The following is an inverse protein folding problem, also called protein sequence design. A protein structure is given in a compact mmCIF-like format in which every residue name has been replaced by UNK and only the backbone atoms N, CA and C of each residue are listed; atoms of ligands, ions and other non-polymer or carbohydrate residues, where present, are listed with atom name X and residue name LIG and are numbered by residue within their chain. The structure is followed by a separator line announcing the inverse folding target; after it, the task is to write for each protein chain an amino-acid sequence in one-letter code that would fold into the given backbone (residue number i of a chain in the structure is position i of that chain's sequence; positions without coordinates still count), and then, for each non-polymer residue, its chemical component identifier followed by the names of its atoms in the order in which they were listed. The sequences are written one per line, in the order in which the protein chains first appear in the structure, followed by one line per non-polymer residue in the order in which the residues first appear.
data_IF_360313710915
#
_entry.id   IF_360313710915
#
_cell.length_a   1.000
_cell.length_b   1.000
_cell.length_c   1.000
_cell.angle_alpha   90.00
_cell.angle_beta   90.00
_cell.angle_gamma   90.00
#
_symmetry.space_group_name_H-M   'P 1'
#
loop_
_entity.id
_entity.type
_entity.pdbx_description
1 polymer ?
#
# COMPACT_ATOMS: atom_id res chain seq x y z
N UNK A 1 -15.25 -30.21 15.97
CA UNK A 1 -13.78 -29.79 16.51
C UNK A 1 -12.73 -30.46 15.32
N UNK A 2 -12.10 -30.05 14.55
CA UNK A 2 -10.76 -30.77 14.53
C UNK A 2 -9.91 -30.79 15.38
N UNK A 3 -9.37 -32.06 15.76
CA UNK A 3 -8.34 -32.21 16.37
C UNK A 3 -6.79 -31.16 15.73
N UNK A 4 -6.33 -30.65 17.16
CA UNK A 4 -4.86 -29.90 16.49
C UNK A 4 -4.13 -31.17 16.54
N UNK A 5 -3.09 -31.38 15.19
CA UNK A 5 -1.89 -32.66 15.52
C UNK A 5 -1.33 -31.96 16.48
N UNK A 6 -0.51 -33.16 16.75
CA UNK A 6 -0.04 -33.34 18.21
C UNK A 6 2.02 -33.10 16.97
N UNK A 7 2.11 -32.11 17.42
CA UNK A 7 3.67 -31.85 16.46
C UNK A 7 4.71 -32.12 17.51
N UNK A 8 5.16 -33.42 17.67
CA UNK A 8 5.79 -34.08 18.18
C UNK A 8 7.64 -34.07 17.88
N UNK A 9 7.94 -33.13 16.82
CA UNK A 9 9.03 -32.78 16.74
C UNK A 9 9.37 -31.50 16.07
N UNK A 10 10.67 -30.77 17.08
CA UNK A 10 11.04 -29.39 15.84
C UNK A 10 11.60 -29.22 14.75
N UNK A 11 10.93 -30.53 13.79
CA UNK A 11 10.80 -30.14 12.53
C UNK A 11 9.54 -30.05 12.12
N UNK A 12 8.79 -30.48 12.79
CA UNK A 12 7.24 -30.69 12.53
C UNK A 12 6.49 -29.28 12.72
N UNK A 13 6.85 -29.09 13.83
CA UNK A 13 6.38 -27.41 14.22
C UNK A 13 6.80 -26.82 13.43
N UNK A 14 8.39 -26.49 12.94
CA UNK A 14 8.76 -25.23 11.83
C UNK A 14 7.95 -25.22 10.55
N UNK A 15 7.54 -27.13 10.29
CA UNK A 15 6.71 -27.42 9.06
C UNK A 15 5.62 -26.75 9.20
N UNK A 16 4.74 -26.85 10.21
CA UNK A 16 3.25 -26.30 10.71
C UNK A 16 3.39 -24.53 10.42
N UNK A 17 4.57 -24.17 11.14
CA UNK A 17 4.66 -22.52 10.84
C UNK A 17 4.72 -21.90 9.85
N UNK A 18 6.06 -22.81 8.50
CA UNK A 18 5.73 -22.69 7.34
C UNK A 18 5.01 -22.61 6.47
N UNK A 19 3.95 -23.17 6.69
CA UNK A 19 2.41 -23.67 6.39
C UNK A 19 1.60 -22.59 6.63
N UNK A 20 1.25 -22.44 7.65
CA UNK A 20 0.42 -21.16 8.55
C UNK A 20 0.54 -20.19 8.02
N UNK A 21 2.08 -19.62 8.09
CA UNK A 21 3.02 -18.50 7.17
C UNK A 21 2.57 -18.51 5.82
N UNK A 22 2.63 -19.51 5.07
CA UNK A 22 2.05 -19.29 3.68
C UNK A 22 0.52 -18.88 3.44
N UNK A 23 0.08 -19.82 3.85
CA UNK A 23 -1.44 -19.45 4.10
C UNK A 23 -1.96 -17.98 4.62
N UNK A 24 -1.51 -17.48 5.21
CA UNK A 24 -1.93 -16.03 6.05
C UNK A 24 -1.37 -15.26 4.79
N UNK A 25 -0.04 -15.44 4.04
CA UNK A 25 0.57 -14.58 3.37
C UNK A 25 -0.39 -14.74 1.89
N UNK A 26 -1.23 -15.69 1.50
CA UNK A 26 -1.66 -15.60 0.76
C UNK A 26 -3.63 -15.11 0.61
N UNK A 27 -4.21 -15.22 2.18
CA UNK A 27 -5.09 -14.78 2.48
C UNK A 27 -4.99 -12.86 2.62
N UNK A 28 -4.12 -12.92 3.29
CA UNK A 28 -3.22 -11.18 2.82
C UNK A 28 -3.24 -10.62 1.46
N UNK A 29 -2.96 -11.13 0.87
CA UNK A 29 -2.51 -11.07 -0.88
C UNK A 29 -4.08 -11.04 -0.96
N UNK A 30 -5.26 -11.76 -1.04
CA UNK A 30 -6.63 -11.95 -1.29
C UNK A 30 -7.40 -10.56 -0.88
N UNK A 31 -7.12 -10.41 0.75
CA UNK A 31 -8.12 -9.26 0.87
C UNK A 31 -7.16 -7.87 0.60
N UNK A 32 -6.32 -7.88 0.10
CA UNK A 32 -5.16 -6.86 -0.57
C UNK A 32 -6.19 -6.46 -1.91
N UNK A 33 -5.89 -7.09 -2.58
CA UNK A 33 -7.16 -7.51 -4.01
C UNK A 33 -8.14 -6.90 -3.63
N UNK A 34 -9.21 -7.71 -3.28
CA UNK A 34 -10.30 -6.97 -2.18
C UNK A 34 -10.80 -5.86 -1.99
N UNK A 35 -9.37 -5.22 -1.71
CA UNK A 35 -9.52 -4.10 -0.97
C UNK A 35 -9.78 -2.64 -2.63
N UNK A 36 -8.98 -3.07 -3.53
CA UNK A 36 -8.78 -2.80 -5.04
C UNK A 36 -9.93 -2.95 -5.61
N UNK A 37 -11.27 -3.71 -5.48
CA UNK A 37 -12.45 -4.35 -5.78
C UNK A 37 -13.58 -3.69 -5.24
N UNK A 38 -13.22 -3.33 -3.63
CA UNK A 38 -14.15 -2.31 -3.42
C UNK A 38 -13.92 -1.20 -3.60
N UNK A 39 -12.90 -0.33 -3.84
CA UNK A 39 -12.58 0.53 -3.91
C UNK A 39 -12.64 1.02 -5.60
N UNK A 40 -13.07 0.32 -6.33
CA UNK A 40 -13.32 0.29 -7.89
C UNK A 40 -14.88 -0.09 -8.05
N UNK A 41 -15.86 -0.46 -7.02
CA UNK A 41 -17.09 -0.70 -7.19
C UNK A 41 -17.47 0.73 -6.30
N UNK A 42 -17.34 1.39 -5.93
CA UNK A 42 -17.39 2.70 -4.79
C UNK A 42 -16.54 3.81 -5.87
N UNK A 43 -16.23 3.75 -6.59
CA UNK A 43 -15.58 4.77 -7.84
C UNK A 43 -16.44 6.02 -7.73
N UNK A 44 -16.32 7.14 -7.84
CA UNK A 44 -17.50 8.18 -7.80
C UNK A 44 -18.12 8.00 -9.49
N UNK A 45 -18.31 7.49 -10.73
CA UNK A 45 -18.41 7.21 -11.54
C UNK A 45 -19.32 6.08 -11.62
N UNK A 46 -19.37 4.68 -10.89
CA UNK A 46 -19.98 3.71 -10.03
C UNK A 46 -20.90 4.00 -9.47
N UNK A 47 -21.07 5.08 -8.80
CA UNK A 47 -22.63 5.62 -7.33
C UNK A 47 -23.43 5.98 -7.96
N UNK A 48 -23.26 7.25 -9.32
CA UNK A 48 -24.35 7.87 -10.66
C UNK A 48 -24.75 9.03 -9.62
N UNK A 49 -26.06 8.91 -9.01
CA UNK A 49 -26.97 10.47 -8.40
C UNK A 49 -26.73 10.27 -7.07
N UNK A 50 -26.31 9.12 -6.50
CA UNK A 50 -25.86 9.29 -5.11
C UNK A 50 -24.42 10.17 -4.90
N UNK A 51 -23.33 10.58 -6.11
CA UNK A 51 -22.48 11.28 -5.80
C UNK A 51 -23.15 12.37 -5.65
N UNK A 52 -24.40 13.26 -5.89
CA UNK A 52 -24.51 14.17 -5.44
C UNK A 52 -24.38 14.40 -3.64
N UNK A 53 -24.17 13.78 -2.88
CA UNK A 53 -24.62 13.64 -1.32
C UNK A 53 -23.20 13.24 -0.94
N UNK A 54 -22.59 12.53 -1.52
CA UNK A 54 -21.57 11.49 -0.78
C UNK A 54 -19.94 12.36 -1.59
N UNK A 55 -19.22 12.67 -0.53
CA UNK A 55 -17.83 13.17 -1.01
C UNK A 55 -16.92 12.19 -2.17
N UNK A 56 -16.04 12.85 -2.61
CA UNK A 56 -15.01 11.97 -3.21
C UNK A 56 -13.81 12.06 -2.49
N UNK A 57 -12.88 11.29 -2.35
CA UNK A 57 -11.85 11.33 -1.86
C UNK A 57 -10.67 10.77 -2.19
N UNK A 58 -9.67 11.97 -2.14
CA UNK A 58 -8.13 11.00 -3.11
C UNK A 58 -7.16 10.16 -1.43
N UNK A 59 -7.62 9.06 -1.79
CA UNK A 59 -7.14 8.36 -0.52
C UNK A 59 -5.56 7.43 -1.13
N UNK A 60 -5.28 8.09 -2.05
CA UNK A 60 -3.76 7.95 -3.07
C UNK A 60 -3.31 8.68 -3.64
N UNK A 61 -2.14 8.52 -4.36
CA UNK A 61 -1.40 9.31 -4.70
C UNK A 61 -1.95 9.98 -6.26
N UNK A 62 -1.55 11.46 -7.06
CA UNK A 62 -1.74 11.64 -7.98
C UNK A 62 -2.22 10.90 -9.34
N UNK A 63 -3.08 10.52 -9.98
CA UNK A 63 -3.69 10.53 -10.87
C UNK A 63 -4.37 8.51 -10.77
N UNK A 64 -4.56 8.39 -8.82
CA UNK A 64 -5.22 7.19 -8.82
C UNK A 64 -6.66 7.59 -8.48
N UNK A 65 -7.55 6.86 -8.87
CA UNK A 65 -9.25 7.02 -8.95
C UNK A 65 -9.19 7.44 -7.26
N UNK A 66 -10.22 8.32 -7.77
CA UNK A 66 -11.12 8.82 -6.48
C UNK A 66 -12.03 7.90 -6.05
N UNK A 67 -12.04 7.59 -4.63
CA UNK A 67 -13.37 6.92 -4.04
C UNK A 67 -14.39 7.85 -3.56
N UNK A 68 -15.31 7.37 -3.53
CA UNK A 68 -16.82 7.62 -2.30
C UNK A 68 -16.39 7.36 -0.99
N UNK A 69 -16.91 8.64 -0.36
CA UNK A 69 -16.33 8.83 1.45
C UNK A 69 -17.21 7.76 2.23
N UNK A 70 -18.35 6.92 1.96
CA UNK A 70 -18.73 6.46 2.60
C UNK A 70 -17.96 5.18 2.82
N UNK A 71 -17.92 4.39 1.49
CA UNK A 71 -16.93 3.00 1.28
C UNK A 71 -16.18 2.78 2.51
N UNK A 72 -15.10 4.10 2.97
CA UNK A 72 -14.06 3.79 3.66
C UNK A 72 -14.39 3.34 4.92
N UNK A 73 -15.51 3.60 5.67
CA UNK A 73 -16.11 3.34 7.28
C UNK A 73 -16.75 1.81 6.97
N UNK A 74 -16.99 1.69 5.73
CA UNK A 74 -17.82 0.08 5.91
C UNK A 74 -16.59 -1.03 5.68
N UNK A 75 -15.66 -0.54 4.61
CA UNK A 75 -14.79 -1.91 4.12
C UNK A 75 -13.57 -1.54 6.01
N UNK A 76 -13.11 -0.48 6.72
CA UNK A 76 -12.47 -0.75 7.88
C UNK A 76 -13.73 -1.43 8.50
N UNK A 77 -14.83 -1.38 8.83
CA UNK A 77 -15.37 -2.22 9.83
C UNK A 77 -15.28 -3.66 9.41
N UNK A 78 -15.08 -4.28 8.57
CA UNK A 78 -15.43 -5.11 7.71
C UNK A 78 -13.80 -6.01 8.15
N UNK A 79 -13.12 -4.99 7.71
CA UNK A 79 -11.07 -5.73 8.34
C UNK A 79 -11.21 -5.30 9.99
N UNK A 80 -11.83 -5.36 10.79
CA UNK A 80 -11.82 -4.92 12.43
C UNK A 80 -10.84 -3.83 12.34
N UNK A 81 -10.73 -2.83 11.49
CA UNK A 81 -9.87 -1.77 12.16
C UNK A 81 -11.19 -0.03 12.11
N UNK A 82 -9.90 0.91 12.18
CA UNK A 82 -10.30 2.25 12.78
C UNK A 82 -10.48 2.79 11.50
N UNK A 83 -11.42 3.34 10.71
CA UNK A 83 -11.69 4.39 9.53
C UNK A 83 -10.61 4.86 9.43
N UNK A 84 -9.76 5.14 10.11
CA UNK A 84 -8.41 6.16 9.51
C UNK A 84 -7.59 5.11 9.27
N UNK A 85 -7.32 3.41 9.50
CA UNK A 85 -6.51 2.69 9.35
C UNK A 85 -7.08 1.88 8.28
N UNK A 86 -8.54 1.77 7.89
CA UNK A 86 -9.49 1.68 6.87
C UNK A 86 -8.57 2.31 5.48
N UNK A 87 -8.68 3.53 5.73
CA UNK A 87 -8.66 4.18 4.81
C UNK A 87 -7.09 4.83 4.29
N UNK A 88 -6.02 4.21 5.39
CA UNK A 88 -4.82 4.24 4.92
C UNK A 88 -4.52 2.51 4.82
N UNK A 89 -5.54 1.72 4.61
CA UNK A 89 -5.29 0.06 3.57
C UNK A 89 -5.74 0.90 2.19
N UNK A 90 -6.86 1.16 2.09
CA UNK A 90 -7.24 1.31 1.06
C UNK A 90 -6.52 1.94 0.23
N UNK A 91 -6.21 3.11 0.68
CA UNK A 91 -5.36 4.07 -0.13
C UNK A 91 -4.21 3.27 -0.59
N UNK A 92 -3.71 2.87 -0.22
CA UNK A 92 -2.30 1.88 -0.13
C UNK A 92 -2.46 0.52 -1.00
N UNK A 93 -3.42 0.16 -1.12
CA UNK A 93 -4.10 -0.79 -2.29
C UNK A 93 -4.09 -0.13 -3.46
N UNK A 94 -4.75 0.97 -3.61
CA UNK A 94 -5.35 1.45 -4.51
C UNK A 94 -3.98 2.03 -5.53
N UNK A 95 -3.16 3.14 -4.34
CA UNK A 95 -1.58 2.82 -4.78
C UNK A 95 -1.16 2.10 -5.44
N UNK A 96 -0.61 0.76 -4.91
CA UNK A 96 0.34 -0.15 -5.55
C UNK A 96 -0.42 -0.65 -6.55
N UNK A 97 -2.20 -0.59 -7.02
CA UNK A 97 -2.76 -1.34 -7.78
C UNK A 97 -2.51 -0.15 -9.15
N UNK A 98 -2.46 1.28 -9.05
CA UNK A 98 -2.96 2.08 -10.15
C UNK A 98 -1.56 3.01 -10.36
N UNK A 99 -0.55 3.01 -9.59
CA UNK A 99 0.94 4.35 -9.76
C UNK A 99 1.86 2.91 -9.86
N UNK A 100 1.22 1.77 -8.99
CA UNK A 100 2.70 0.91 -8.96
C UNK A 100 2.44 -0.74 -9.85
N UNK A 101 2.03 -0.84 -10.97
CA UNK A 101 1.63 -2.00 -11.79
C UNK A 101 3.21 -3.18 -11.45
N UNK A 102 3.96 -3.23 -11.87
CA UNK A 102 5.12 -3.83 -12.13
C UNK A 102 5.17 -4.48 -10.44
N UNK A 103 5.39 -3.75 -9.04
CA UNK A 103 5.19 -3.78 -7.81
C UNK A 103 3.46 -4.91 -7.30
N UNK A 104 2.51 -4.44 -7.48
CA UNK A 104 1.23 -4.96 -7.95
C UNK A 104 1.81 -6.25 -8.68
N UNK A 105 1.64 -6.70 -9.91
CA UNK A 105 2.21 -8.02 -10.17
C UNK A 105 3.17 -8.87 -9.50
N UNK A 106 4.12 -8.54 -8.82
CA UNK A 106 4.75 -9.21 -7.41
C UNK A 106 3.65 -9.83 -6.35
N UNK A 107 3.06 -8.94 -6.10
CA UNK A 107 2.50 -9.19 -4.60
C UNK A 107 1.43 -9.98 -5.42
N UNK A 108 0.89 -9.76 -6.47
CA UNK A 108 -0.23 -11.12 -6.62
C UNK A 108 -0.17 -12.31 -6.84
N UNK A 109 1.26 -12.50 -7.55
CA UNK A 109 2.21 -13.84 -7.37
C UNK A 109 2.72 -14.29 -6.07
N UNK A 110 2.64 -13.03 -4.81
CA UNK A 110 3.11 -13.94 -3.88
C UNK A 110 4.36 -13.49 -3.39
N UNK A 111 5.58 -12.88 -4.86
CA UNK A 111 6.75 -12.75 -4.37
C UNK A 111 7.36 -11.27 -3.79
N UNK A 112 5.90 -10.62 -3.48
CA UNK A 112 6.43 -9.06 -2.63
C UNK A 112 5.28 -9.77 -1.51
N UNK A 113 5.22 -9.48 0.23
CA UNK A 113 4.56 -9.84 1.11
C UNK A 113 3.33 -8.49 1.20
N UNK A 114 2.35 -7.98 1.34
CA UNK A 114 1.44 -7.42 1.27
C UNK A 114 1.60 -6.14 2.30
N UNK A 115 2.77 -6.31 3.16
CA UNK A 115 3.33 -5.16 4.21
C UNK A 115 3.85 -4.67 3.93
N UNK A 116 5.21 -5.17 2.68
CA UNK A 116 5.73 -4.67 2.25
C UNK A 116 5.32 -3.66 0.96
N UNK A 117 4.33 -4.42 0.47
CA UNK A 117 3.93 -3.42 -0.83
C UNK A 117 3.30 -2.06 -0.16
N UNK A 118 2.55 -2.16 0.73
CA UNK A 118 2.02 -1.04 1.60
C UNK A 118 3.40 -0.17 2.38
N UNK A 119 4.66 -0.45 2.49
CA UNK A 119 5.46 0.38 2.69
C UNK A 119 5.97 1.13 1.73
N UNK A 120 6.40 0.08 0.77
CA UNK A 120 6.42 1.29 -0.38
C UNK A 120 5.16 2.22 -1.07
N UNK A 121 3.90 2.02 -0.81
CA UNK A 121 3.27 2.58 -1.14
C UNK A 121 2.82 4.24 -0.62
N UNK A 122 3.03 4.14 0.60
CA UNK A 122 3.29 5.02 1.52
C UNK A 122 4.34 6.22 1.49
N UNK A 123 5.42 5.14 0.77
CA UNK A 123 6.58 6.31 0.44
C UNK A 123 6.19 7.04 -1.20
N UNK A 124 5.54 6.68 -1.78
CA UNK A 124 4.86 7.00 -2.91
C UNK A 124 3.97 7.98 -3.29
N UNK A 125 2.84 8.19 -2.04
CA UNK A 125 1.77 8.46 -1.98
C UNK A 125 2.15 10.62 -2.44
N UNK A 126 2.80 11.41 -1.94
CA UNK A 126 3.25 11.79 -2.25
C UNK A 126 4.12 13.06 -3.60
N UNK A 127 4.63 11.84 -4.36
CA UNK A 127 5.31 11.74 -6.17
C UNK A 127 4.29 12.21 -6.54
N UNK A 128 4.38 12.75 -7.91
CA UNK A 128 3.96 13.06 -9.05
C UNK A 128 3.97 11.43 -9.87
N UNK A 129 2.50 11.32 -10.46
CA UNK A 129 2.43 9.93 -11.14
C UNK A 129 3.95 9.45 -11.66
N UNK A 130 4.92 10.34 -12.87
CA UNK A 130 6.11 9.95 -12.96
C UNK A 130 6.63 9.45 -11.81
N UNK A 131 6.87 10.37 -10.96
CA UNK A 131 8.13 9.59 -9.62
C UNK A 131 7.56 8.47 -8.79
N UNK A 132 6.52 8.26 -8.99
CA UNK A 132 5.59 6.93 -8.40
C UNK A 132 6.35 5.43 -9.45
N UNK A 133 6.20 6.32 -10.93
CA UNK A 133 6.62 5.34 -12.16
C UNK A 133 7.68 4.91 -12.21
N UNK A 134 8.86 5.79 -11.70
CA UNK A 134 10.14 5.37 -11.48
C UNK A 134 10.53 4.45 -10.70
N UNK A 135 9.60 5.18 -9.18
CA UNK A 135 10.24 3.55 -8.03
C UNK A 135 9.86 2.88 -8.39
N UNK A 136 8.54 2.31 -8.62
CA UNK A 136 8.10 1.30 -9.40
C UNK A 136 8.88 -0.07 -10.04
N UNK A 137 9.53 0.73 -11.14
CA UNK A 137 10.27 0.71 -11.87
C UNK A 137 11.54 -0.12 -11.68
N UNK A 138 12.55 0.41 -10.57
CA UNK A 138 13.23 0.16 -9.77
C UNK A 138 13.16 -0.71 -8.63
N UNK A 139 12.22 -0.20 -7.84
CA UNK A 139 11.44 -0.90 -6.65
C UNK A 139 11.52 -2.34 -7.05
N UNK A 140 10.85 -2.34 -8.08
CA UNK A 140 9.72 -4.05 -8.30
C UNK A 140 10.52 -4.83 -7.97
N UNK A 141 11.43 -5.28 -8.83
CA UNK A 141 12.61 -6.03 -9.17
C UNK A 141 13.20 -6.66 -7.98
N UNK A 142 13.28 -5.67 -6.88
CA UNK A 142 14.45 -6.14 -5.61
C UNK A 142 13.27 -5.78 -4.13
N UNK A 143 12.08 -5.99 -4.84
CA UNK A 143 11.10 -5.11 -3.12
C UNK A 143 11.11 -5.85 -2.20
N UNK A 144 10.96 -7.32 -2.32
CA UNK A 144 11.27 -8.25 -1.19
C UNK A 144 12.60 -8.60 -0.48
N UNK A 145 13.36 -8.11 -0.98
CA UNK A 145 14.98 -7.62 -0.17
C UNK A 145 15.07 -6.19 0.19
N UNK A 146 14.42 -5.45 -0.47
CA UNK A 146 14.82 -3.82 -0.14
C UNK A 146 14.79 -3.20 1.37
N UNK A 147 15.90 -2.73 1.77
CA UNK A 147 15.83 -2.33 2.53
C UNK A 147 14.66 -0.89 3.00
N UNK A 148 14.41 -0.65 4.28
CA UNK A 148 13.66 0.71 3.93
C UNK A 148 15.22 1.93 3.84
N UNK A 149 16.15 2.54 3.82
CA UNK A 149 17.52 2.90 3.61
C UNK A 149 17.28 2.98 2.34
N UNK A 150 17.34 1.69 1.33
CA UNK A 150 17.44 1.77 0.09
C UNK A 150 16.29 2.72 -0.77
N UNK A 151 15.20 2.07 0.08
CA UNK A 151 13.62 2.44 -0.49
C UNK A 151 13.94 4.42 -0.61
N UNK A 152 14.22 5.00 0.85
CA UNK A 152 14.21 6.04 0.86
C UNK A 152 15.25 6.71 -0.08
N UNK A 153 16.40 5.97 -0.19
CA UNK A 153 17.27 6.76 -1.37
C UNK A 153 16.17 6.73 -2.88
N UNK A 154 16.12 5.61 -3.23
CA UNK A 154 14.87 5.97 -4.34
C UNK A 154 13.75 6.77 -4.88
N UNK A 155 13.31 6.97 -3.56
CA UNK A 155 12.32 7.76 -3.60
C UNK A 155 12.49 9.32 -3.50
N UNK A 156 13.82 9.69 -2.57
CA UNK A 156 14.41 10.94 -2.75
C UNK A 156 14.89 11.23 -4.19
N UNK A 157 15.32 10.48 -4.54
CA UNK A 157 15.81 10.58 -5.98
C UNK A 157 14.74 10.59 -6.97
N UNK A 158 13.52 10.21 -6.92
CA UNK A 158 12.70 10.64 -7.54
C UNK A 158 11.96 11.68 -7.27
N UNK A 159 11.74 11.96 -6.47
CA UNK A 159 11.14 13.21 -6.05
C UNK A 159 12.73 14.87 -6.50
N UNK A 160 13.77 14.28 -6.29
CA UNK A 160 14.42 15.16 -6.63
C UNK A 160 13.86 16.07 -8.48
N UNK A 161 13.99 14.41 -8.96
CA UNK A 161 14.21 14.57 -10.43
C UNK A 161 12.46 15.29 -10.97
N UNK A 162 11.43 14.26 -10.54
CA UNK A 162 10.24 15.04 -10.56
C UNK A 162 9.33 15.99 -10.18
N UNK A 163 9.73 15.97 -8.73
CA UNK A 163 9.14 17.33 -7.96
C UNK A 163 10.07 18.13 -7.25
N UNK A 164 10.96 19.21 -8.27
CA UNK A 164 11.90 19.37 -7.39
C UNK A 164 11.74 20.63 -6.56
N UNK A 165 10.70 21.20 -6.67
CA UNK A 165 10.16 22.40 -5.56
C UNK A 165 10.02 21.96 -4.06
N UNK A 166 9.13 20.53 -4.13
CA UNK A 166 8.53 20.00 -2.95
C UNK A 166 9.96 19.37 -1.97
N UNK A 167 11.22 18.96 -3.06
CA UNK A 167 12.26 18.50 -2.59
C UNK A 167 12.92 19.87 -1.93
N UNK A 168 13.18 20.87 -2.52
CA UNK A 168 13.86 22.50 -2.10
C UNK A 168 13.01 23.06 -0.67
N UNK A 169 11.77 22.81 -0.89
CA UNK A 169 11.14 22.84 0.46
C UNK A 169 11.29 22.10 1.53
N UNK A 170 11.24 20.75 1.23
CA UNK A 170 11.68 19.81 2.64
C UNK A 170 13.00 20.25 2.73
N UNK A 171 13.99 20.25 2.42
CA UNK A 171 15.33 20.54 2.32
C UNK A 171 15.37 21.69 3.20
N UNK A 172 14.89 22.96 3.10
CA UNK A 172 14.59 23.96 3.73
C UNK A 172 13.80 23.89 4.89
N UNK A 173 12.65 23.19 5.24
CA UNK A 173 12.48 22.45 6.72
C UNK A 173 13.09 21.88 7.65
N UNK A 174 13.71 20.71 6.81
CA UNK A 174 14.56 20.29 7.36
C UNK A 174 16.18 21.09 8.16
N UNK A 175 16.19 22.09 7.50
CA UNK A 175 17.74 23.08 7.92
C UNK A 175 17.02 23.82 9.00
N UNK A 176 15.57 24.14 8.79
CA UNK A 176 15.27 25.04 10.01
C UNK A 176 15.10 24.54 11.19
N UNK A 177 14.64 23.20 10.88
CA UNK A 177 14.32 22.11 12.37
C UNK A 177 15.90 21.88 13.06
N UNK A 178 16.78 21.57 12.75
CA UNK A 178 17.90 21.54 13.01
C UNK A 178 18.16 22.79 13.76
N UNK A 179 18.04 24.15 13.83
CA UNK A 179 18.26 25.28 14.37
C UNK A 179 18.35 25.10 15.45
N UNK A 180 17.07 24.50 16.36
CA UNK A 180 16.39 25.00 17.94
C UNK A 180 16.51 24.02 18.52
N UNK A 181 18.04 22.42 18.41
CA UNK A 181 18.31 22.36 19.29
C UNK A 181 19.99 22.67 19.51
#
# INVERSE_FOLDING_TARGET
MAATPTLDTATAVLAAVREDKSTADAAEVRMFQAAVDWAAMHSVDSIGPAAVWEGELPIAGEGAPLVAEFCVAEFALAIGKSTDAGRAYLGEAVEVRYRLPKLWAHVVAGRVPVWKARQIAKATLSLPMEGAGFVDTHVAPVAARLSYAQLERVVEEARVRFDPIEAEARRLAAADGRCFD
#
